data_IF_739431969088
#
_entry.id   IF_739431969088
#
_cell.length_a   1.000
_cell.length_b   1.000
_cell.length_c   1.000
_cell.angle_alpha   90.00
_cell.angle_beta   90.00
_cell.angle_gamma   90.00
#
_symmetry.space_group_name_H-M   'P 1'
#
loop_
_entity.id
_entity.type
_entity.pdbx_description
1 polymer ?
#
# COMPACT_ATOMS: atom_id res chain seq x y z
N UNK A 1 -22.16 -9.00 -15.53
CA UNK A 1 -22.49 -9.18 -14.85
C UNK A 1 -22.53 -9.36 -13.57
N UNK A 2 -23.51 -9.65 -12.26
CA UNK A 2 -23.41 -9.64 -10.96
C UNK A 2 -21.94 -9.73 -10.63
N UNK A 3 -21.54 -11.48 -10.80
CA UNK A 3 -20.82 -11.75 -10.52
C UNK A 3 -18.97 -11.12 -10.64
N UNK A 4 -19.45 -10.30 -11.83
CA UNK A 4 -18.01 -9.41 -12.31
C UNK A 4 -18.24 -8.18 -11.66
N UNK A 5 -19.13 -7.94 -11.44
CA UNK A 5 -19.72 -6.82 -10.44
C UNK A 5 -18.98 -6.64 -8.83
N UNK A 6 -19.35 -7.92 -8.07
CA UNK A 6 -19.16 -8.32 -7.17
C UNK A 6 -17.21 -8.57 -6.59
N UNK A 7 -16.53 -9.23 -7.89
CA UNK A 7 -15.61 -9.30 -7.84
C UNK A 7 -14.94 -7.88 -8.18
N UNK A 8 -14.77 -7.23 -8.87
CA UNK A 8 -14.78 -5.88 -8.90
C UNK A 8 -14.85 -5.03 -7.36
N UNK A 9 -15.94 -5.10 -6.83
CA UNK A 9 -16.04 -4.61 -5.47
C UNK A 9 -14.70 -5.03 -5.00
N UNK A 10 -14.67 -6.02 -4.74
CA UNK A 10 -13.90 -7.10 -3.37
C UNK A 10 -12.39 -6.58 -4.03
N UNK A 11 -11.83 -6.59 -5.28
CA UNK A 11 -10.51 -5.85 -5.80
C UNK A 11 -10.25 -4.49 -4.99
N UNK A 12 -11.46 -3.34 -5.01
CA UNK A 12 -11.16 -1.91 -5.06
C UNK A 12 -11.02 -2.15 -3.03
N UNK A 13 -11.84 -3.00 -2.69
CA UNK A 13 -11.83 -3.25 -1.27
C UNK A 13 -10.16 -3.74 -0.81
N UNK A 14 -9.44 -4.79 -1.30
CA UNK A 14 -8.17 -4.91 -1.60
C UNK A 14 -7.62 -4.43 -1.20
N UNK A 15 -7.77 -3.48 -2.15
CA UNK A 15 -6.81 -2.63 -3.02
C UNK A 15 -6.20 -1.11 -1.60
N UNK A 16 -7.56 -0.90 -1.14
CA UNK A 16 -7.91 -0.11 -0.42
C UNK A 16 -7.15 -0.56 0.72
N UNK A 17 -7.37 -1.57 0.99
CA UNK A 17 -6.71 -2.01 2.77
C UNK A 17 -5.19 -2.14 2.24
N UNK A 18 -4.49 -2.32 1.12
CA UNK A 18 -2.81 -2.65 1.04
C UNK A 18 -2.59 -1.07 0.94
N UNK A 19 -3.10 0.11 0.69
CA UNK A 19 -2.63 1.55 0.72
C UNK A 19 -2.80 1.95 1.93
N UNK A 20 -3.54 1.33 3.20
CA UNK A 20 -3.34 1.72 4.51
C UNK A 20 -2.46 1.17 4.84
N UNK A 21 -2.55 -0.26 4.70
CA UNK A 21 -1.15 -1.13 5.69
C UNK A 21 0.48 -0.64 4.92
N UNK A 22 0.05 -0.58 3.58
CA UNK A 22 1.16 0.45 3.18
C UNK A 22 1.77 1.79 3.73
N UNK A 23 0.82 2.33 4.16
CA UNK A 23 1.04 3.96 4.99
C UNK A 23 0.99 3.93 6.09
N UNK A 24 0.26 3.33 6.97
CA UNK A 24 0.86 2.56 8.12
C UNK A 24 2.50 2.14 8.52
N UNK A 25 2.97 1.49 7.77
CA UNK A 25 4.07 1.37 7.52
C UNK A 25 5.01 2.31 7.55
N UNK A 26 4.84 3.10 6.25
CA UNK A 26 5.82 4.54 5.81
C UNK A 26 5.92 5.78 7.05
N UNK A 27 4.49 5.53 7.72
CA UNK A 27 4.34 6.64 8.65
C UNK A 27 5.01 5.94 10.28
N UNK A 28 5.30 4.69 10.51
CA UNK A 28 5.98 4.33 11.40
C UNK A 28 7.58 4.10 11.08
N UNK A 29 8.02 4.49 10.26
CA UNK A 29 9.08 4.28 9.63
C UNK A 29 9.85 6.14 10.16
N UNK A 30 8.96 7.15 10.26
CA UNK A 30 9.20 8.64 10.16
C UNK A 30 9.18 8.76 11.99
N UNK A 31 7.55 7.95 12.39
CA UNK A 31 7.35 8.23 14.45
C UNK A 31 6.61 7.12 14.62
N UNK A 32 7.21 6.54 15.74
CA UNK A 32 6.75 5.09 16.25
C UNK A 32 5.28 5.54 16.82
N UNK A 33 4.81 5.96 17.08
CA UNK A 33 3.47 6.71 17.52
C UNK A 33 2.50 6.80 16.46
N UNK A 34 1.91 6.08 15.74
CA UNK A 34 0.89 6.25 14.42
C UNK A 34 -0.67 6.01 15.34
N UNK A 35 -1.31 6.55 14.67
CA UNK A 35 -3.05 7.13 15.37
C UNK A 35 -3.61 7.02 13.86
N UNK A 36 -5.10 6.73 14.28
CA UNK A 36 -5.69 7.46 12.94
C UNK A 36 -6.30 8.55 12.75
N UNK A 37 -5.85 9.23 12.93
CA UNK A 37 -5.46 10.66 12.65
C UNK A 37 -4.23 11.16 11.86
N UNK A 38 -3.00 10.35 12.11
CA UNK A 38 -1.80 10.50 11.37
C UNK A 38 -2.48 10.16 9.47
N UNK A 39 -3.46 9.07 9.91
CA UNK A 39 -3.07 8.35 8.78
C UNK A 39 -4.57 9.35 7.43
N UNK A 40 -5.48 10.09 8.90
CA UNK A 40 -6.26 10.87 7.79
C UNK A 40 -5.51 11.60 7.24
N UNK A 41 -4.63 12.54 8.12
CA UNK A 41 -3.98 13.40 7.63
C UNK A 41 -3.12 13.44 5.99
N UNK A 42 -2.30 12.31 6.71
CA UNK A 42 -1.17 11.60 5.53
C UNK A 42 -2.23 11.39 3.85
N UNK A 43 -3.14 10.70 3.46
CA UNK A 43 -4.31 10.53 2.85
C UNK A 43 -5.26 11.30 2.32
N UNK A 44 -5.17 12.22 3.22
CA UNK A 44 -6.39 13.68 3.15
C UNK A 44 -7.40 13.07 2.87
N UNK A 45 -8.40 12.43 3.98
CA UNK A 45 -9.33 11.53 4.07
C UNK A 45 -10.21 11.56 5.22
N UNK A 46 -11.26 11.71 5.40
CA UNK A 46 -11.68 11.87 6.50
C UNK A 46 -11.92 11.53 7.77
N UNK A 47 -12.12 11.54 9.20
CA UNK A 47 -11.75 10.90 9.81
C UNK A 47 -12.61 9.76 10.41
N UNK A 48 -13.55 9.63 10.25
CA UNK A 48 -14.68 8.83 9.96
C UNK A 48 -14.30 7.43 9.17
N UNK A 49 -14.45 7.84 8.13
CA UNK A 49 -13.49 7.12 6.87
C UNK A 49 -12.33 6.09 7.13
N UNK A 50 -11.40 6.95 8.07
CA UNK A 50 -10.16 6.49 8.52
C UNK A 50 -10.74 5.20 9.88
N UNK A 51 -11.48 5.94 10.84
CA UNK A 51 -11.84 4.60 11.99
C UNK A 51 -12.69 3.59 11.50
N UNK A 52 -13.20 3.67 10.11
CA UNK A 52 -13.95 2.46 10.01
C UNK A 52 -13.17 1.41 9.24
N UNK A 53 -12.01 1.85 8.57
CA UNK A 53 -11.40 1.55 8.01
C UNK A 53 -10.01 0.67 8.86
N UNK A 54 -9.63 1.34 9.79
CA UNK A 54 -9.13 0.67 11.17
C UNK A 54 -9.84 -0.32 11.83
N UNK A 55 -10.94 -0.25 12.13
CA UNK A 55 -11.75 -1.07 12.88
C UNK A 55 -11.80 -2.51 11.71
N UNK A 56 -12.21 -2.37 10.28
CA UNK A 56 -12.43 -3.32 9.85
C UNK A 56 -11.14 -4.21 9.64
N UNK A 57 -9.85 -3.73 9.87
CA UNK A 57 -8.15 -3.94 9.52
C UNK A 57 -7.66 -4.61 10.75
N UNK A 58 -8.46 -4.26 11.93
CA UNK A 58 -8.02 -4.58 13.02
C UNK A 58 -8.80 -6.32 13.49
N UNK A 59 -10.03 -5.83 13.14
CA UNK A 59 -11.05 -7.13 13.25
C UNK A 59 -10.36 -8.76 11.87
N UNK A 60 -9.79 -8.06 11.18
CA UNK A 60 -8.92 -9.16 10.01
C UNK A 60 -7.35 -9.37 10.40
N UNK A 61 -7.25 -9.29 11.23
CA UNK A 61 -6.23 -9.40 11.74
C UNK A 61 -4.82 -9.16 11.14
N UNK A 62 -4.92 -8.09 10.67
CA UNK A 62 -3.61 -7.14 9.77
C UNK A 62 -3.11 -6.08 10.87
N UNK A 63 -3.55 -5.55 11.64
CA UNK A 63 -3.06 -4.40 12.75
C UNK A 63 -3.62 -4.87 14.34
N UNK A 64 -2.98 -4.20 15.41
CA UNK A 64 -3.49 -3.98 16.73
C UNK A 64 -3.64 -2.52 17.05
N UNK A 65 -4.58 -2.32 17.53
CA UNK A 65 -4.50 -0.91 18.13
C UNK A 65 -4.42 -0.95 20.15
N UNK A 66 -3.96 -0.16 20.84
CA UNK A 66 -3.58 -0.18 21.95
C UNK A 66 -4.76 0.65 22.65
N UNK A 67 -4.96 0.85 23.91
CA UNK A 67 -6.34 1.47 24.73
C UNK A 67 -6.09 2.92 24.43
N UNK A 68 -4.97 3.44 23.97
CA UNK A 68 -4.25 5.16 23.60
C UNK A 68 -4.63 4.90 22.16
N UNK A 69 -5.21 4.18 21.33
CA UNK A 69 -5.31 4.32 19.68
C UNK A 69 -4.19 4.31 18.79
N UNK A 70 -2.87 3.60 19.42
CA UNK A 70 -1.71 3.66 19.25
C UNK A 70 -1.85 2.48 17.97
N UNK A 71 -1.52 2.45 16.86
CA UNK A 71 -1.88 1.11 15.99
C UNK A 71 -0.28 0.82 15.38
N UNK A 72 0.21 -0.26 15.35
CA UNK A 72 1.15 -1.39 14.82
C UNK A 72 0.22 -2.55 13.75
N UNK A 73 1.38 -2.71 13.11
CA UNK A 73 1.26 -3.75 12.14
C UNK A 73 1.39 -5.54 12.78
N UNK A 74 0.41 -6.24 12.08
CA UNK A 74 0.66 -7.50 13.07
C UNK A 74 1.54 -8.06 11.94
N UNK A 75 2.40 -9.31 11.87
CA UNK A 75 2.86 -10.10 11.01
C UNK A 75 2.48 -9.73 9.73
N UNK A 76 1.16 -10.64 9.76
CA UNK A 76 -0.01 -10.71 8.59
C UNK A 76 0.27 -9.64 7.59
N UNK A 77 -0.43 -8.06 8.40
CA UNK A 77 -0.10 -7.08 7.48
C UNK A 77 1.01 -5.96 7.41
N UNK A 78 1.97 -6.48 7.94
CA UNK A 78 3.73 -6.52 7.96
C UNK A 78 4.18 -6.71 6.03
N UNK A 79 3.81 -8.04 6.05
CA UNK A 79 3.93 -8.79 4.81
C UNK A 79 3.42 -7.82 3.83
N UNK A 80 2.26 -7.54 3.57
CA UNK A 80 1.45 -6.98 2.80
C UNK A 80 2.02 -5.39 2.75
N UNK A 81 2.30 -5.17 3.48
CA UNK A 81 2.43 -3.29 3.23
C UNK A 81 3.92 -3.43 2.83
N UNK A 82 5.21 -4.03 3.24
CA UNK A 82 6.08 -4.55 2.65
C UNK A 82 6.51 -5.20 1.32
N UNK A 83 5.53 -5.81 0.58
CA UNK A 83 5.48 -6.33 -0.51
C UNK A 83 4.99 -4.81 -1.43
N UNK A 84 3.88 -4.39 -0.74
CA UNK A 84 3.08 -2.93 -1.61
C UNK A 84 4.71 -2.35 -1.40
N UNK A 85 5.47 -1.70 -0.32
CA UNK A 85 6.57 -0.63 -0.51
C UNK A 85 7.66 -1.12 -1.74
N UNK A 86 8.16 -2.25 -1.47
CA UNK A 86 8.73 -2.77 -2.76
C UNK A 86 8.16 -2.40 -4.02
N UNK A 87 7.30 -2.50 -4.61
CA UNK A 87 6.67 -2.41 -5.66
C UNK A 87 6.57 -1.36 -5.62
N UNK A 88 5.92 0.13 -5.03
CA UNK A 88 5.87 1.35 -5.05
C UNK A 88 7.59 1.71 -5.34
N UNK A 89 8.98 1.67 -4.87
CA UNK A 89 9.93 1.99 -4.97
C UNK A 89 10.35 1.51 -6.31
N UNK A 90 10.20 0.42 -6.12
CA UNK A 90 10.48 -0.39 -8.03
C UNK A 90 10.00 -0.15 -8.79
N UNK A 91 9.04 0.50 -9.19
CA UNK A 91 7.93 0.72 -10.13
C UNK A 91 8.36 2.50 -10.28
N UNK A 92 8.39 3.03 -9.23
CA UNK A 92 8.89 4.76 -9.14
C UNK A 92 10.08 4.80 -9.65
N UNK A 93 10.89 4.13 -9.32
CA UNK A 93 13.07 4.29 -9.69
C UNK A 93 12.80 4.07 -11.07
N UNK A 94 11.77 2.74 -11.75
CA UNK A 94 11.94 2.60 -12.94
C UNK A 94 11.65 3.10 -13.77
N UNK A 95 10.38 4.00 -13.69
CA UNK A 95 9.46 4.99 -14.32
C UNK A 95 10.46 6.24 -14.52
N UNK A 96 10.95 6.60 -13.30
CA UNK A 96 11.92 7.65 -13.07
C UNK A 96 13.27 7.35 -14.47
N UNK A 97 13.66 6.37 -14.49
CA UNK A 97 15.21 6.12 -14.93
C UNK A 97 14.50 6.01 -16.60
N UNK A 98 13.41 5.81 -16.96
CA UNK A 98 12.68 5.88 -18.21
C UNK A 98 12.61 7.54 -18.97
N UNK A 99 12.51 8.36 -17.56
CA UNK A 99 12.42 9.92 -18.25
C UNK A 99 11.16 10.33 -17.46
N UNK A 100 10.41 9.48 -16.88
CA UNK A 100 9.11 9.92 -16.19
C UNK A 100 10.01 11.35 -15.10
N UNK A 101 8.98 12.23 -15.02
CA UNK A 101 9.05 13.24 -13.84
C UNK A 101 9.15 12.36 -12.56
N UNK A 102 9.23 12.91 -11.54
CA UNK A 102 9.44 12.51 -10.32
C UNK A 102 8.17 12.59 -9.75
N UNK A 103 7.20 13.31 -9.95
CA UNK A 103 5.67 13.44 -9.50
C UNK A 103 5.05 12.67 -9.88
N UNK A 104 4.83 12.68 -10.97
CA UNK A 104 4.24 11.65 -12.26
C UNK A 104 4.55 10.26 -11.81
N UNK A 105 6.13 9.74 -11.81
CA UNK A 105 6.34 8.28 -11.64
C UNK A 105 5.82 7.88 -10.14
N UNK A 106 5.95 8.93 -8.91
CA UNK A 106 5.45 8.04 -8.04
C UNK A 106 3.61 8.28 -7.37
N UNK A 107 3.18 8.55 -8.53
CA UNK A 107 1.72 9.04 -8.13
C UNK A 107 1.23 7.90 -9.38
N UNK A 108 2.07 7.35 -10.26
CA UNK A 108 1.42 6.14 -11.43
C UNK A 108 2.01 5.10 -10.69
N UNK A 109 3.32 4.82 -9.73
CA UNK A 109 3.53 4.05 -9.45
C UNK A 109 2.74 3.70 -7.99
N UNK A 110 2.22 3.88 -7.25
CA UNK A 110 1.18 4.26 -6.16
C UNK A 110 0.00 3.58 -6.81
N UNK A 111 -0.45 3.94 -8.02
CA UNK A 111 -2.04 2.99 -8.63
C UNK A 111 -1.50 1.86 -9.53
N UNK A 112 0.24 1.67 -9.97
CA UNK A 112 0.58 -0.03 -10.59
C UNK A 112 0.41 -0.43 -9.51
N UNK A 113 1.50 -0.32 -8.55
CA UNK A 113 1.68 -1.61 -7.47
C UNK A 113 0.43 -2.34 -6.35
N UNK A 114 -0.95 -1.91 -6.95
CA UNK A 114 -1.73 -2.27 -6.25
C UNK A 114 -3.06 -3.34 -7.29
N UNK A 115 -2.72 -3.07 -8.68
CA UNK A 115 -3.20 -3.51 -9.73
C UNK A 115 -2.67 -5.22 -10.26
N UNK A 116 -1.14 -5.05 -10.22
CA UNK A 116 -0.39 -5.69 -11.00
C UNK A 116 -0.36 -7.19 -10.57
N UNK A 117 -0.45 -8.05 -10.91
CA UNK A 117 -0.05 -9.33 -10.60
C UNK A 117 1.27 -9.39 -10.04
N UNK A 118 1.23 -10.18 -9.45
CA UNK A 118 2.78 -10.84 -8.90
C UNK A 118 3.54 -11.28 -9.64
N UNK A 119 3.07 -12.63 -10.35
CA UNK A 119 3.53 -12.67 -11.48
C UNK A 119 4.47 -11.55 -12.56
N UNK A 120 3.61 -10.62 -13.19
CA UNK A 120 3.77 -9.46 -13.78
C UNK A 120 5.16 -8.68 -13.73
N UNK A 121 4.80 -8.29 -12.24
CA UNK A 121 5.76 -7.73 -11.06
C UNK A 121 7.27 -8.53 -11.22
N UNK A 122 6.96 -9.64 -10.42
CA UNK A 122 8.27 -10.38 -10.67
C UNK A 122 8.84 -10.41 -11.90
N UNK A 123 8.56 -10.88 -13.07
CA UNK A 123 9.05 -10.67 -14.56
C UNK A 123 9.55 -8.97 -14.64
N UNK A 124 8.81 -7.96 -14.85
CA UNK A 124 9.45 -6.57 -14.79
C UNK A 124 10.64 -7.01 -13.48
N UNK A 125 10.73 -7.16 -12.35
CA UNK A 125 11.69 -7.33 -11.69
C UNK A 125 12.94 -7.70 -12.25
N UNK A 126 12.57 -9.02 -12.55
CA UNK A 126 13.55 -9.81 -13.35
C UNK A 126 14.28 -8.87 -15.05
N UNK A 127 13.48 -8.48 -15.52
CA UNK A 127 14.36 -7.53 -16.53
C UNK A 127 14.62 -6.60 -16.18
N UNK A 128 14.13 -5.86 -15.39
CA UNK A 128 15.29 -4.22 -14.67
C UNK A 128 16.62 -5.01 -13.99
N UNK A 129 16.24 -6.05 -13.52
CA UNK A 129 17.69 -6.42 -12.53
C UNK A 129 18.31 -6.75 -13.44
N UNK A 130 17.98 -7.58 -14.86
CA UNK A 130 19.45 -7.96 -15.67
C UNK A 130 19.73 -7.04 -16.43
N UNK A 131 18.90 -5.77 -16.97
CA UNK A 131 19.81 -5.00 -17.32
C UNK A 131 20.45 -3.83 -16.66
N UNK A 132 20.39 -3.49 -15.42
CA UNK A 132 21.39 -3.34 -14.08
C UNK A 132 22.48 -4.03 -14.37
N UNK A 133 22.61 -5.46 -14.47
CA UNK A 133 23.87 -6.81 -14.47
C UNK A 133 24.59 -6.85 -15.36
N UNK A 134 23.90 -6.27 -16.23
CA UNK A 134 24.26 -6.34 -17.81
C UNK A 134 25.65 -5.60 -17.93
#
# INVERSE_FOLDING_TARGET
SFKEMKEMINLKIQESAEMYLETILVLSQRNPSVRSIDIASELDYTKPSVSVAMKNLRENGYINMDADGYITLTVKGKEIAETMYERHTFLSDWLIRLGVDQTTAVEDACRMEHVISADSFDAIKRHITGIENS
#
